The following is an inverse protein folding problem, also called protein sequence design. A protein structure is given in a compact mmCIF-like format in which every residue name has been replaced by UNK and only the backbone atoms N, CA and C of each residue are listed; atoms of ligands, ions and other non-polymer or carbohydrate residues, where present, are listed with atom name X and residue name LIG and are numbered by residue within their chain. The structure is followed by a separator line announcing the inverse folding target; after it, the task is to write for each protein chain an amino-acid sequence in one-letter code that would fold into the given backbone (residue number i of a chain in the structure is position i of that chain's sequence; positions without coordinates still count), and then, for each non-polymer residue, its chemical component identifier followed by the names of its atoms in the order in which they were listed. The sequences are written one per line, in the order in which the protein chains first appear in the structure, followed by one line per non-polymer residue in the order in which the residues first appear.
data_IF_746038833506
#
_entry.id   IF_746038833506
#
_cell.length_a   1.000
_cell.length_b   1.000
_cell.length_c   1.000
_cell.angle_alpha   90.00
_cell.angle_beta   90.00
_cell.angle_gamma   90.00
#
_symmetry.space_group_name_H-M   'P 1'
#
loop_
_entity.id
_entity.type
_entity.pdbx_description
1 polymer ?
#
# COMPACT_ATOMS: atom_id res chain seq x y z
N UNK A 1 4.14 -9.83 6.10
CA UNK A 1 2.70 -9.08 5.38
C UNK A 1 2.66 -10.18 4.03
N UNK A 2 1.94 -10.40 3.84
CA UNK A 2 1.51 -10.80 2.53
C UNK A 2 0.23 -10.13 1.90
N UNK A 3 0.18 -10.43 0.27
CA UNK A 3 -0.60 -9.60 -0.17
C UNK A 3 -1.07 -10.54 -1.04
N UNK A 4 -2.32 -11.13 -0.89
CA UNK A 4 -2.93 -12.19 -1.51
C UNK A 4 -4.32 -11.94 -2.31
N UNK A 5 -4.11 -12.01 -3.75
CA UNK A 5 -5.07 -11.71 -4.15
C UNK A 5 -5.39 -13.20 -4.53
N UNK A 6 -6.64 -14.01 -5.02
CA UNK A 6 -7.18 -15.19 -5.31
C UNK A 6 -6.35 -15.11 -7.05
N UNK A 7 -5.32 -16.06 -7.61
CA UNK A 7 -4.98 -16.11 -8.73
C UNK A 7 -3.98 -15.42 -9.18
N UNK A 8 -3.07 -14.61 -8.02
CA UNK A 8 -1.97 -13.38 -8.47
C UNK A 8 -0.55 -13.87 -7.18
N UNK A 9 0.59 -13.86 -7.67
CA UNK A 9 1.51 -14.52 -7.78
C UNK A 9 2.31 -13.28 -6.35
N UNK A 10 2.14 -14.26 -5.19
CA UNK A 10 2.72 -13.24 -3.78
C UNK A 10 4.02 -12.57 -4.22
N UNK A 11 4.10 -11.30 -4.26
CA UNK A 11 5.52 -10.56 -4.21
C UNK A 11 5.85 -10.52 -3.28
N UNK A 12 7.52 -10.88 -2.85
CA UNK A 12 8.59 -11.39 -1.69
C UNK A 12 9.33 -10.23 -1.81
N UNK A 13 9.02 -9.50 -1.06
CA UNK A 13 9.83 -8.20 -0.51
C UNK A 13 10.82 -8.59 0.38
N UNK A 14 12.45 -9.09 0.33
CA UNK A 14 12.96 -9.71 1.63
C UNK A 14 13.19 -8.22 2.79
N UNK A 15 13.24 -7.38 2.44
CA UNK A 15 13.58 -6.21 3.40
C UNK A 15 12.61 -4.99 2.82
N UNK A 16 11.76 -4.67 3.77
CA UNK A 16 10.70 -3.50 3.66
C UNK A 16 11.05 -2.03 4.75
N UNK A 17 11.13 -1.13 4.63
CA UNK A 17 11.96 0.23 5.39
C UNK A 17 10.35 1.22 5.50
N UNK A 18 10.27 1.46 6.79
CA UNK A 18 9.45 2.53 6.57
C UNK A 18 10.10 4.02 6.89
N UNK A 19 9.42 4.92 6.05
CA UNK A 19 10.32 6.00 6.16
C UNK A 19 8.75 7.31 6.06
N UNK A 20 8.91 7.30 7.35
CA UNK A 20 8.07 8.91 7.60
C UNK A 20 8.38 10.34 6.73
N UNK A 21 7.48 11.24 6.42
CA UNK A 21 7.49 12.13 5.80
C UNK A 21 8.09 13.15 6.64
N UNK A 22 9.33 14.17 5.96
CA UNK A 22 9.84 14.76 7.06
C UNK A 22 9.12 16.38 7.16
N UNK A 23 8.15 16.49 6.33
CA UNK A 23 7.20 17.83 6.73
C UNK A 23 6.26 17.91 6.84
N UNK A 24 5.74 16.27 7.20
CA UNK A 24 3.85 15.85 7.21
C UNK A 24 3.95 14.84 8.10
N UNK A 25 3.10 14.70 9.18
CA UNK A 25 3.16 13.65 9.98
C UNK A 25 2.25 12.87 9.36
N UNK A 26 1.40 12.58 8.73
CA UNK A 26 0.34 11.90 8.40
C UNK A 26 0.72 11.31 6.93
N UNK A 27 1.91 11.02 6.54
CA UNK A 27 2.63 10.93 5.41
C UNK A 27 3.67 9.76 5.47
N UNK A 28 3.32 8.73 5.04
CA UNK A 28 4.38 7.56 5.22
C UNK A 28 4.90 6.59 3.85
N UNK A 29 6.50 6.30 4.16
CA UNK A 29 6.18 5.13 2.71
C UNK A 29 6.41 3.69 3.12
N UNK A 30 6.14 2.78 3.00
CA UNK A 30 6.72 1.33 3.19
C UNK A 30 7.01 0.96 1.63
N UNK A 31 8.85 0.79 1.78
CA UNK A 31 9.36 0.48 0.42
C UNK A 31 10.15 -0.54 0.75
N UNK A 32 10.34 -1.63 -0.46
CA UNK A 32 10.98 -2.69 -0.54
C UNK A 32 11.45 -3.60 -1.58
N UNK A 33 12.15 -4.05 -1.72
CA UNK A 33 12.69 -4.56 -3.54
C UNK A 33 13.39 -5.70 -3.17
N UNK A 34 13.20 -6.80 -3.83
CA UNK A 34 13.82 -7.76 -4.42
C UNK A 34 14.01 -8.23 -5.85
N UNK A 35 15.26 -8.34 -5.93
CA UNK A 35 15.55 -8.63 -8.13
C UNK A 35 14.65 -9.79 -8.36
N UNK A 36 14.03 -9.30 -9.43
CA UNK A 36 13.48 -8.08 -10.43
C UNK A 36 12.32 -6.90 -9.59
N UNK A 37 11.54 -7.38 -8.93
CA UNK A 37 10.74 -6.92 -8.19
C UNK A 37 10.16 -5.12 -7.02
N UNK A 38 9.70 -4.82 -7.34
CA UNK A 38 10.01 -3.60 -6.78
C UNK A 38 8.34 -3.30 -5.67
N UNK A 39 8.62 -2.82 -4.52
CA UNK A 39 7.39 -2.40 -3.79
C UNK A 39 7.52 -1.10 -3.07
N UNK A 40 6.26 -0.02 -3.76
CA UNK A 40 6.15 1.49 -2.74
C UNK A 40 5.16 1.58 -2.09
N UNK A 41 4.34 1.52 -1.20
CA UNK A 41 3.13 1.99 -0.67
C UNK A 41 3.46 3.07 0.09
N UNK A 42 2.96 3.95 -0.76
CA UNK A 42 2.37 4.98 0.09
C UNK A 42 1.49 5.18 1.07
N UNK A 43 1.45 6.01 2.43
CA UNK A 43 -0.04 5.74 3.42
C UNK A 43 0.30 7.31 3.66
N UNK A 44 -1.34 7.78 3.55
CA UNK A 44 -1.46 8.45 3.74
C UNK A 44 -3.28 8.75 4.94
N UNK A 45 -2.52 10.01 6.08
CA UNK A 45 -3.90 9.25 7.19
C UNK A 45 -5.08 10.45 6.64
N UNK A 46 -5.95 10.52 5.97
CA UNK A 46 -6.81 11.55 5.56
C UNK A 46 -7.97 11.07 5.08
N UNK A 47 -9.41 11.68 5.71
CA UNK A 47 -10.59 11.50 5.08
C UNK A 47 -10.56 11.22 3.08
N UNK A 48 -10.79 10.05 3.19
CA UNK A 48 -11.07 9.54 1.95
C UNK A 48 -12.24 8.77 1.24
N UNK A 49 -12.89 8.28 0.18
CA UNK A 49 -13.89 7.82 -0.29
C UNK A 49 -13.45 6.39 -1.59
N UNK A 50 -13.65 5.41 -1.47
CA UNK A 50 -13.52 4.40 -2.63
C UNK A 50 -14.64 4.25 -3.64
N UNK A 51 -14.91 5.61 -3.87
CA UNK A 51 -16.03 5.90 -5.02
C UNK A 51 -17.22 5.18 -4.81
N UNK A 52 -17.35 3.99 -4.52
CA UNK A 52 -18.31 2.81 -4.28
C UNK A 52 -19.25 3.18 -3.57
N UNK A 53 -19.42 3.89 -2.31
CA UNK A 53 -19.84 4.04 -0.66
C UNK A 53 -20.20 5.35 -0.69
N UNK A 54 -21.15 5.54 0.20
CA UNK A 54 -20.87 6.84 1.15
C UNK A 54 -20.10 7.06 2.67
N UNK A 55 -19.05 6.22 2.73
CA UNK A 55 -18.45 5.89 3.37
C UNK A 55 -16.65 6.27 3.38
N UNK A 56 -16.78 7.30 4.48
CA UNK A 56 -15.84 7.75 4.76
C UNK A 56 -14.66 7.07 5.06
N UNK A 57 -13.51 6.72 5.36
CA UNK A 57 -12.58 5.75 4.75
C UNK A 57 -11.33 6.94 5.93
N UNK A 58 -10.36 6.49 6.29
CA UNK A 58 -9.43 7.37 7.20
C UNK A 58 -7.93 7.20 6.57
N UNK A 59 -7.72 6.36 5.76
CA UNK A 59 -6.27 5.91 5.33
C UNK A 59 -6.63 5.55 3.39
N UNK A 60 -5.91 7.07 2.84
CA UNK A 60 -5.58 6.78 1.54
C UNK A 60 -4.54 5.74 1.43
N UNK A 61 -4.49 4.84 0.54
CA UNK A 61 -3.12 4.33 -0.20
C UNK A 61 -2.93 4.15 -1.16
N UNK A 62 -1.17 4.54 -1.87
CA UNK A 62 -0.90 4.38 -3.03
C UNK A 62 0.35 2.96 -3.60
N UNK A 63 -0.10 2.06 -3.88
CA UNK A 63 0.93 1.19 -4.17
C UNK A 63 1.06 1.03 -5.43
N UNK A 64 2.44 1.11 -5.64
CA UNK A 64 3.75 0.80 -6.67
C UNK A 64 4.57 -0.69 -6.53
N UNK A 65 3.66 -1.47 -7.81
CA UNK A 65 4.20 -2.97 -7.61
C UNK A 65 4.83 -2.71 -9.19
N UNK A 66 6.60 -2.92 -8.91
CA UNK A 66 7.04 -3.14 -9.84
C UNK A 66 7.63 -4.93 -10.66
N UNK A 67 7.78 -4.70 -11.65
CA UNK A 67 8.56 -6.26 -11.91
C UNK A 67 9.67 -6.30 -13.41
N UNK A 68 9.86 -7.01 -13.25
CA UNK A 68 11.03 -6.63 -14.43
C UNK A 68 10.87 -5.59 -15.65
N UNK A 69 10.16 -5.47 -15.88
CA UNK A 69 9.81 -5.13 -17.65
C UNK A 69 7.88 -3.84 -17.43
N UNK A 70 7.85 -4.01 -16.10
CA UNK A 70 6.64 -3.49 -15.84
C UNK A 70 6.20 -2.70 -14.73
N UNK A 71 5.20 -1.78 -14.77
CA UNK A 71 4.52 -1.32 -13.12
C UNK A 71 3.36 -0.95 -13.03
N UNK A 72 2.70 -1.61 -11.87
CA UNK A 72 1.38 -1.42 -12.09
C UNK A 72 1.04 -0.46 -10.79
N UNK A 73 0.06 0.00 -11.05
CA UNK A 73 -0.43 1.34 -9.71
C UNK A 73 -1.28 0.82 -9.47
N UNK A 74 -2.04 0.86 -7.92
CA UNK A 74 -2.94 0.31 -7.45
C UNK A 74 -3.50 1.87 -6.13
N UNK A 75 -4.98 2.32 -6.21
CA UNK A 75 -5.10 3.70 -5.22
C UNK A 75 -6.19 2.89 -4.92
N UNK A 76 -6.55 3.44 -3.36
CA UNK A 76 -7.78 2.74 -2.55
C UNK A 76 -7.95 3.60 -1.32
N UNK A 77 -8.39 3.42 -0.68
CA UNK A 77 -9.07 3.92 0.65
C UNK A 77 -9.10 2.72 1.97
N UNK A 78 -8.71 2.96 2.85
CA UNK A 78 -8.81 1.46 4.09
C UNK A 78 -9.19 2.41 5.10
N UNK A 79 -9.63 1.25 6.24
CA UNK A 79 -9.67 1.23 7.64
C UNK A 79 -8.95 0.22 8.51
N UNK A 80 -8.53 0.83 9.37
CA UNK A 80 -7.99 -0.06 10.09
C UNK A 80 -8.93 -0.75 11.52
N UNK A 81 -9.43 -2.03 11.00
CA UNK A 81 -10.31 -3.46 11.61
C UNK A 81 -9.89 -4.05 12.31
N UNK A 82 -10.00 -4.20 13.58
CA UNK A 82 -9.44 -5.95 14.89
C UNK A 82 -9.45 -6.67 13.22
N UNK A 83 -8.57 -7.71 13.89
CA UNK A 83 -8.54 -9.18 13.30
C UNK A 83 -10.20 -9.62 13.33
N UNK A 84 -10.30 -10.59 12.83
CA UNK A 84 -11.37 -10.96 12.69
C UNK A 84 -11.21 -12.51 13.91
N UNK A 85 -11.61 -12.48 14.68
CA UNK A 85 -12.10 -14.03 15.69
C UNK A 85 -12.84 -15.15 14.76
#
# INVERSE_FOLDING_TARGET
MSFDRPDEIAIRVDEAYFVPSGNNRDRFVLSGSNIPSGLTLLLRTEACSDGMSDQAFGIAADLVLEDAFDASLYSGCCTIQPPAE
#
